data_IF_873361047643
#
_entry.id   IF_873361047643
#
_cell.length_a   1.000
_cell.length_b   1.000
_cell.length_c   1.000
_cell.angle_alpha   90.00
_cell.angle_beta   90.00
_cell.angle_gamma   90.00
#
_symmetry.space_group_name_H-M   'P 1'
#
loop_
_entity.id
_entity.type
_entity.pdbx_description
1 polymer ?
#
# COMPACT_ATOMS: atom_id res chain seq x y z
N UNK A 1 6.47 16.31 -4.99
CA UNK A 1 4.81 16.94 -3.58
C UNK A 1 4.68 15.70 -3.29
N UNK A 2 4.51 15.63 -1.96
CA UNK A 2 4.11 13.99 -1.59
C UNK A 2 2.87 13.83 -1.58
N UNK A 3 2.57 12.71 -2.20
CA UNK A 3 0.88 12.25 -1.70
C UNK A 3 0.95 11.47 -0.86
N UNK A 4 0.01 11.11 0.02
CA UNK A 4 -0.64 10.92 1.35
C UNK A 4 -1.92 10.71 1.09
N UNK A 5 -2.25 8.93 1.55
CA UNK A 5 -3.57 8.68 1.74
C UNK A 5 -3.74 7.53 3.01
N UNK A 6 -4.96 7.88 3.42
CA UNK A 6 -6.01 7.24 4.53
C UNK A 6 -6.10 5.34 3.60
N UNK A 7 -6.53 4.05 4.27
CA UNK A 7 -6.78 3.35 4.37
C UNK A 7 -8.01 3.14 4.76
N UNK A 8 -9.17 2.80 3.95
CA UNK A 8 -10.17 3.47 3.92
C UNK A 8 -11.11 1.79 3.76
N UNK A 9 -10.14 0.69 3.46
CA UNK A 9 -10.83 -0.71 3.82
C UNK A 9 -10.26 -1.70 5.29
N UNK A 10 -10.51 -2.57 5.44
CA UNK A 10 -10.78 -3.03 6.96
C UNK A 10 -9.27 -3.77 6.85
N UNK A 11 -8.69 -4.54 6.34
CA UNK A 11 -7.41 -4.94 5.89
C UNK A 11 -7.04 -4.64 4.53
N UNK A 12 -5.46 -4.60 3.97
CA UNK A 12 -4.85 -4.60 3.41
C UNK A 12 -3.47 -4.94 3.05
N UNK A 13 -3.42 -6.19 2.35
CA UNK A 13 -2.21 -6.53 2.17
C UNK A 13 -1.02 -5.78 1.41
N UNK A 14 -0.13 -5.60 1.97
CA UNK A 14 1.50 -5.29 1.39
C UNK A 14 2.03 -6.48 1.25
N UNK A 15 2.20 -6.22 -0.13
CA UNK A 15 3.62 -7.37 -1.01
C UNK A 15 4.51 -6.71 -1.20
N UNK A 16 6.01 -7.36 -1.01
CA UNK A 16 7.15 -7.11 -1.40
C UNK A 16 7.72 -6.70 -2.53
N UNK A 17 6.80 -7.19 -3.57
CA UNK A 17 6.68 -7.10 -4.98
C UNK A 17 5.41 -6.84 -5.33
N UNK A 18 5.69 -6.02 -6.67
CA UNK A 18 4.02 -5.49 -7.18
C UNK A 18 3.57 -6.72 -8.18
N UNK A 19 3.54 -7.90 -7.58
CA UNK A 19 2.55 -9.30 -7.98
C UNK A 19 1.92 -9.90 -6.82
N UNK A 20 0.95 -10.42 -7.08
CA UNK A 20 -0.26 -11.18 -6.84
C UNK A 20 0.48 -12.39 -6.15
N UNK A 21 1.80 -13.18 -6.17
CA UNK A 21 2.40 -14.06 -6.14
C UNK A 21 3.33 -13.80 -5.05
N UNK A 22 3.50 -12.23 -4.84
CA UNK A 22 4.69 -12.11 -3.76
C UNK A 22 4.39 -12.10 -2.52
N UNK A 23 4.91 -12.24 -1.67
CA UNK A 23 4.85 -12.80 -0.20
C UNK A 23 4.40 -11.16 0.65
N UNK A 24 3.44 -11.65 1.19
CA UNK A 24 2.22 -10.13 2.15
C UNK A 24 3.50 -9.72 3.07
N UNK A 25 4.11 -8.85 3.20
CA UNK A 25 5.13 -8.37 4.15
C UNK A 25 4.99 -7.56 5.49
N UNK A 26 3.47 -6.90 5.18
CA UNK A 26 2.81 -6.06 6.04
C UNK A 26 1.29 -6.43 5.81
N UNK A 27 0.31 -5.62 6.25
CA UNK A 27 -0.72 -5.33 6.09
C UNK A 27 -1.10 -3.64 6.39
N UNK A 28 -2.16 -3.01 6.07
CA UNK A 28 -2.24 -1.71 6.14
C UNK A 28 -4.05 -2.09 7.23
N UNK A 29 -4.54 -1.46 7.99
CA UNK A 29 -5.28 -1.32 8.32
C UNK A 29 -6.57 -0.36 8.66
N UNK A 30 -7.92 -0.73 8.84
CA UNK A 30 -8.56 0.81 8.07
C UNK A 30 -8.13 1.88 9.22
N UNK A 31 -7.88 3.02 8.71
CA UNK A 31 -7.29 4.55 9.23
C UNK A 31 -5.84 4.52 9.45
N UNK A 32 -5.28 3.83 8.93
CA UNK A 32 -3.81 3.71 8.29
C UNK A 32 -3.39 4.87 7.10
N UNK A 33 -2.17 5.79 8.05
CA UNK A 33 -1.88 6.92 7.06
C UNK A 33 -1.00 6.02 6.33
N UNK A 34 -0.65 6.72 4.95
CA UNK A 34 1.02 5.92 4.56
C UNK A 34 1.18 7.26 2.94
N UNK A 35 2.25 6.89 2.65
CA UNK A 35 2.91 7.73 1.76
C UNK A 35 2.75 7.65 0.53
N UNK A 36 2.49 7.43 -0.71
CA UNK A 36 2.43 7.22 -1.97
C UNK A 36 3.73 7.46 -2.51
N UNK A 37 4.90 6.76 -2.81
CA UNK A 37 5.89 7.29 -3.85
C UNK A 37 5.95 7.15 -5.20
N UNK A 38 4.81 5.93 -5.57
CA UNK A 38 4.62 5.89 -7.17
C UNK A 38 3.62 5.06 -7.16
N UNK A 39 2.54 5.47 -8.26
CA UNK A 39 1.39 4.98 -8.72
C UNK A 39 1.79 3.81 -9.86
N UNK A 40 1.13 2.78 -10.39
CA UNK A 40 1.61 1.89 -11.53
C UNK A 40 -0.09 1.58 -11.91
N UNK A 41 -0.62 1.39 -12.77
CA UNK A 41 -2.18 0.44 -13.14
C UNK A 41 -2.85 0.03 -12.27
N UNK A 42 -2.13 -0.36 -11.39
CA UNK A 42 -2.71 -2.05 -10.57
C UNK A 42 -2.07 -1.88 -9.18
N UNK A 43 -0.63 -1.17 -9.44
CA UNK A 43 -0.04 -1.62 -7.67
C UNK A 43 0.53 0.57 -7.46
N UNK A 44 0.20 0.64 -6.23
CA UNK A 44 1.18 1.12 -5.51
C UNK A 44 2.30 1.36 -4.33
N UNK A 45 3.49 1.98 -4.84
CA UNK A 45 4.29 1.86 -4.37
C UNK A 45 4.23 2.89 -2.75
N UNK A 46 4.11 2.43 -1.55
CA UNK A 46 3.82 3.09 -0.27
C UNK A 46 4.97 2.83 0.59
N UNK A 47 5.16 3.54 1.61
CA UNK A 47 5.26 4.08 2.60
C UNK A 47 4.50 4.12 3.96
N UNK A 48 4.34 3.15 5.13
CA UNK A 48 3.81 3.39 6.32
C UNK A 48 4.67 3.97 7.31
#
# INVERSE_FOLDING_TARGET
>A
MNSFGICNLSVVPVRAEPSDKSEIRTQLLFGDHFEVKDAAEKWAFIKT
#
